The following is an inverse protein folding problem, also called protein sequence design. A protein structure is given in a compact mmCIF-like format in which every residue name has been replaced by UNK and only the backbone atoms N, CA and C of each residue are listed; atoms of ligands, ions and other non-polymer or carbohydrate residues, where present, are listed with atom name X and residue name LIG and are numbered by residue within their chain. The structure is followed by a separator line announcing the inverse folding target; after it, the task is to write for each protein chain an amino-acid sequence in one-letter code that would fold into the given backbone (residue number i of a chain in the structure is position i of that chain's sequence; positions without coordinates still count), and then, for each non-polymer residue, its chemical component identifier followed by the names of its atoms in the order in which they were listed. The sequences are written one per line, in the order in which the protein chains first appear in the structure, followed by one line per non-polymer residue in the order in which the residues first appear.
data_IF_532109409774
#
_entry.id   IF_532109409774
#
_cell.length_a   1.000
_cell.length_b   1.000
_cell.length_c   1.000
_cell.angle_alpha   90.00
_cell.angle_beta   90.00
_cell.angle_gamma   90.00
#
_symmetry.space_group_name_H-M   'P 1'
#
loop_
_entity.id
_entity.type
_entity.pdbx_description
1 polymer ?
#
# COMPACT_ATOMS: atom_id res chain seq x y z
N UNK A 1 10.12 9.87 0.53
CA UNK A 1 9.31 9.08 1.38
C UNK A 1 9.06 8.02 0.86
N UNK A 2 8.76 7.19 2.00
CA UNK A 2 9.31 5.74 1.74
C UNK A 2 7.11 5.25 1.64
N UNK A 3 7.20 4.61 0.20
CA UNK A 3 5.59 4.57 -0.46
C UNK A 3 5.84 3.16 -0.33
N UNK A 4 4.62 2.26 0.51
CA UNK A 4 3.93 1.16 0.76
C UNK A 4 2.68 0.90 -0.27
N UNK A 5 3.46 -0.15 -1.09
CA UNK A 5 2.21 -0.13 -2.22
C UNK A 5 1.52 -1.69 -2.28
N UNK A 6 0.74 -2.32 -1.82
CA UNK A 6 -0.66 -3.52 -1.67
C UNK A 6 -1.13 -3.83 -2.76
N UNK A 7 -0.84 -4.45 -3.86
CA UNK A 7 -1.58 -4.99 -4.69
C UNK A 7 -1.84 -6.68 -4.90
N UNK A 8 -2.64 -6.87 -5.75
CA UNK A 8 -2.43 -8.19 -5.99
C UNK A 8 -1.39 -8.99 -7.07
N UNK A 9 -1.16 -10.24 -6.87
CA UNK A 9 -0.32 -10.37 -8.24
C UNK A 9 -0.61 -10.64 -9.71
N UNK A 10 -0.12 -10.38 -10.78
CA UNK A 10 -0.91 -11.39 -11.58
C UNK A 10 -0.23 -12.09 -12.22
N UNK A 11 1.26 -12.34 -11.82
CA UNK A 11 1.62 -13.82 -12.54
C UNK A 11 2.07 -13.16 -13.58
N UNK A 12 1.90 -14.16 -14.40
CA UNK A 12 2.20 -14.49 -16.20
C UNK A 12 1.08 -13.38 -17.11
N UNK A 13 0.28 -13.00 -16.33
CA UNK A 13 -1.05 -11.95 -16.83
C UNK A 13 -0.79 -10.64 -16.78
N UNK A 14 0.45 -10.28 -16.01
CA UNK A 14 0.89 -8.89 -15.99
C UNK A 14 1.77 -9.03 -17.93
N UNK A 15 2.46 -9.53 -17.94
CA UNK A 15 2.88 -9.52 -19.16
C UNK A 15 2.05 -9.55 -20.35
N UNK A 16 0.88 -10.52 -20.40
CA UNK A 16 -0.24 -10.67 -21.46
C UNK A 16 -0.77 -9.39 -21.50
N UNK A 17 -1.11 -8.66 -20.61
CA UNK A 17 -2.09 -7.12 -20.69
C UNK A 17 -1.30 -6.16 -19.57
N UNK A 18 -0.17 -5.13 -20.10
CA UNK A 18 0.49 -4.55 -19.49
C UNK A 18 -0.12 -2.91 -18.43
N UNK A 19 -1.47 -3.00 -19.39
CA UNK A 19 -2.02 -1.99 -18.86
C UNK A 19 -2.94 -2.58 -17.64
N UNK A 20 -2.79 -3.75 -17.11
CA UNK A 20 -3.13 -4.53 -15.99
C UNK A 20 -2.28 -3.83 -14.77
N UNK A 21 -2.72 -2.71 -14.41
CA UNK A 21 -1.66 -1.61 -13.96
C UNK A 21 -1.72 -1.50 -12.25
N UNK A 22 -2.92 -2.55 -12.33
CA UNK A 22 -3.11 -2.94 -10.36
C UNK A 22 -2.23 -3.65 -9.73
N UNK A 23 -1.65 -3.82 -10.01
CA UNK A 23 -0.87 -5.64 -10.10
C UNK A 23 0.41 -5.23 -9.83
N UNK A 24 1.19 -5.79 -8.85
CA UNK A 24 2.54 -5.82 -8.12
C UNK A 24 3.55 -5.68 -9.37
N UNK A 25 3.13 -6.61 -10.77
CA UNK A 25 4.11 -5.97 -11.21
C UNK A 25 4.79 -4.89 -12.32
N UNK A 26 3.17 -4.30 -12.01
CA UNK A 26 3.32 -3.17 -13.35
C UNK A 26 2.82 -1.50 -12.35
N UNK A 27 3.10 -2.42 -10.63
CA UNK A 27 2.78 -0.93 -9.77
C UNK A 27 2.23 0.14 -10.13
N UNK A 28 1.11 0.48 -10.67
CA UNK A 28 0.32 1.30 -10.93
C UNK A 28 1.07 2.52 -12.23
N UNK A 29 2.02 1.77 -12.93
CA UNK A 29 3.37 2.52 -13.66
C UNK A 29 3.71 4.12 -12.66
N UNK A 30 3.68 3.73 -11.32
CA UNK A 30 4.23 5.09 -10.57
C UNK A 30 5.84 4.99 -9.84
N UNK A 31 6.54 3.91 -10.25
CA UNK A 31 8.05 3.63 -9.82
C UNK A 31 9.08 4.61 -10.28
N UNK A 32 8.88 4.40 -11.59
CA UNK A 32 10.02 5.76 -11.68
C UNK A 32 9.99 7.10 -11.88
N UNK A 33 8.55 7.55 -11.44
CA UNK A 33 7.83 8.84 -11.34
C UNK A 33 8.24 9.49 -9.83
N UNK A 34 7.97 7.86 -8.69
CA UNK A 34 8.42 8.29 -7.21
C UNK A 34 10.08 8.24 -7.11
N UNK A 35 10.93 7.36 -7.80
CA UNK A 35 12.64 7.29 -7.46
C UNK A 35 12.90 8.20 -8.26
N UNK A 36 12.31 8.82 -8.99
CA UNK A 36 12.78 9.92 -10.06
C UNK A 36 13.09 11.07 -9.42
N UNK A 37 12.07 11.53 -7.94
CA UNK A 37 11.79 12.44 -7.02
C UNK A 37 12.32 11.80 -5.47
N UNK A 38 13.53 11.13 -5.23
CA UNK A 38 14.18 10.96 -4.44
C UNK A 38 13.27 9.88 -3.41
N UNK A 39 12.00 9.06 -3.75
CA UNK A 39 11.01 8.20 -2.93
C UNK A 39 11.48 7.08 -2.88
N UNK A 40 11.24 6.35 -2.31
CA UNK A 40 11.05 4.55 -2.47
C UNK A 40 10.18 4.14 -2.38
N UNK A 41 10.22 2.76 -3.05
CA UNK A 41 8.72 2.49 -3.53
C UNK A 41 8.98 0.50 -2.65
N UNK A 42 8.29 0.41 -2.31
CA UNK A 42 7.81 -0.97 -1.87
C UNK A 42 6.40 -1.57 -2.49
N UNK A 43 6.73 -2.69 -2.94
CA UNK A 43 5.53 -3.22 -3.71
C UNK A 43 5.14 -4.91 -3.41
N UNK A 44 4.20 -5.07 -2.82
CA UNK A 44 3.84 -6.27 -1.84
C UNK A 44 2.09 -6.69 -2.16
N UNK A 45 2.08 -8.16 -2.68
CA UNK A 45 0.93 -8.48 -2.09
C UNK A 45 0.67 -9.47 -0.95
N UNK A 46 1.52 -9.38 0.12
CA UNK A 46 1.60 -10.52 1.27
C UNK A 46 1.35 -9.43 2.15
N UNK A 47 -0.32 -9.10 2.66
CA UNK A 47 -0.49 -8.41 3.40
C UNK A 47 -1.50 -9.04 4.55
N UNK A 48 -1.79 -10.27 4.87
CA UNK A 48 -2.00 -11.30 5.68
C UNK A 48 -1.16 -11.43 6.97
N UNK A 49 -1.84 -11.80 8.12
CA UNK A 49 -0.82 -12.10 9.14
C UNK A 49 0.56 -11.32 9.49
N UNK A 50 0.98 -11.00 10.81
CA UNK A 50 1.76 -10.52 11.68
C UNK A 50 3.23 -10.62 10.96
N UNK A 51 3.29 -11.81 10.17
CA UNK A 51 5.23 -11.66 9.26
C UNK A 51 4.64 -11.42 7.85
N UNK A 52 3.69 -10.73 7.90
CA UNK A 52 3.39 -10.38 5.77
C UNK A 52 4.44 -8.87 5.76
N UNK A 53 4.60 -8.87 4.42
CA UNK A 53 5.26 -7.90 4.32
C UNK A 53 4.88 -6.44 4.73
N UNK A 54 3.55 -6.26 4.66
CA UNK A 54 2.41 -5.11 4.94
C UNK A 54 3.22 -5.05 6.03
N UNK A 55 3.14 -6.12 7.19
CA UNK A 55 3.22 -5.73 8.45
C UNK A 55 4.19 -5.40 9.40
N UNK A 56 5.88 -5.21 8.54
CA UNK A 56 6.91 -5.24 7.99
C UNK A 56 7.19 -3.66 8.03
N UNK A 57 6.76 -3.32 6.91
CA UNK A 57 7.43 -2.34 6.68
C UNK A 57 6.42 -1.12 6.74
N UNK A 58 5.08 -1.26 7.25
CA UNK A 58 4.43 -0.22 7.46
C UNK A 58 4.76 0.69 8.43
N UNK A 59 5.51 -0.12 9.16
CA UNK A 59 6.18 0.66 10.70
C UNK A 59 6.53 1.61 10.61
N UNK A 60 7.91 1.73 9.30
CA UNK A 60 8.50 3.14 9.00
C UNK A 60 8.05 4.19 7.08
N UNK A 61 6.90 3.47 6.86
CA UNK A 61 6.32 3.66 5.83
C UNK A 61 5.57 5.60 5.97
N UNK A 62 5.52 6.22 4.90
CA UNK A 62 5.52 7.79 5.25
C UNK A 62 3.82 7.49 4.34
N UNK A 63 3.48 6.50 2.97
CA UNK A 63 2.59 6.17 2.38
C UNK A 63 2.58 4.91 2.64
N UNK A 64 0.70 4.53 2.88
CA UNK A 64 0.46 2.96 2.26
C UNK A 64 -0.50 3.43 1.23
N UNK A 65 -0.44 2.64 0.12
CA UNK A 65 -1.44 2.68 -1.18
C UNK A 65 -1.93 1.19 -1.14
N UNK A 66 -3.05 0.94 -1.19
CA UNK A 66 -4.25 -0.28 -0.82
C UNK A 66 -5.10 -0.50 -2.16
N UNK A 67 -5.46 -1.44 -2.42
CA UNK A 67 -6.50 -1.53 -3.60
C UNK A 67 -7.29 -2.36 -2.86
N UNK A 68 -8.75 -1.82 -3.05
CA UNK A 68 -10.17 -2.97 -2.38
C UNK A 68 -10.06 -4.19 -3.08
N UNK A 69 -9.35 -4.78 -4.14
CA UNK A 69 -9.47 -5.60 -4.89
C UNK A 69 -8.53 -6.99 -4.04
N UNK A 70 -7.82 -6.31 -3.67
CA UNK A 70 -6.83 -7.01 -2.79
C UNK A 70 -6.60 -6.41 -1.16
N UNK A 71 -7.25 -6.11 -0.27
CA UNK A 71 -7.46 -4.77 0.61
C UNK A 71 -6.55 -5.19 1.81
N UNK A 72 -5.11 -4.50 2.00
CA UNK A 72 -4.35 -4.61 3.24
C UNK A 72 -5.26 -3.70 3.69
N UNK A 73 -5.67 -4.44 4.90
CA UNK A 73 -5.96 -3.86 6.36
C UNK A 73 -5.60 -3.24 7.01
N UNK A 74 -5.81 -1.88 7.03
CA UNK A 74 -5.03 -1.13 8.02
C UNK A 74 -5.72 -0.26 9.10
N UNK A 75 -5.88 -1.47 10.18
CA UNK A 75 -6.13 -1.34 11.48
C UNK A 75 -5.52 -0.57 12.51
N UNK A 76 -6.02 -0.04 13.41
CA UNK A 76 -5.96 0.47 14.74
C UNK A 76 -4.25 -0.16 15.41
N UNK A 77 -4.47 -1.70 15.46
CA UNK A 77 -2.73 -1.97 15.76
C UNK A 77 -1.97 -1.65 14.36
N UNK A 78 -2.17 -2.18 12.98
CA UNK A 78 -1.03 -1.16 12.00
C UNK A 78 -0.83 0.15 12.21
N UNK A 79 -1.99 0.80 12.51
CA UNK A 79 -2.12 2.60 12.97
C UNK A 79 -0.68 2.45 13.75
N UNK A 80 -1.26 2.35 15.22
CA UNK A 80 -0.48 2.20 16.11
C UNK A 80 1.09 2.23 15.97
N UNK A 81 1.93 1.25 15.31
CA UNK A 81 3.17 0.75 15.16
C UNK A 81 3.29 1.86 13.64
N UNK A 82 3.06 2.04 12.54
CA UNK A 82 2.70 3.14 11.70
C UNK A 82 3.52 4.81 11.96
N UNK A 83 4.66 4.49 12.48
CA UNK A 83 5.34 5.67 13.42
C UNK A 83 5.27 7.19 12.32
N UNK A 84 5.60 6.72 10.84
CA UNK A 84 5.97 7.75 10.07
C UNK A 84 4.37 8.21 8.77
N UNK A 85 3.91 7.40 9.29
CA UNK A 85 2.33 7.26 8.55
C UNK A 85 1.68 8.05 8.40
N UNK A 86 1.63 9.11 7.34
CA UNK A 86 0.76 10.61 7.07
C UNK A 86 -0.43 10.03 6.09
N UNK A 87 -0.37 9.18 4.79
CA UNK A 87 -1.69 8.94 4.14
C UNK A 87 -1.69 7.56 3.74
N UNK A 88 -3.04 7.39 3.90
CA UNK A 88 -3.35 6.19 2.62
C UNK A 88 -4.37 6.65 1.87
N UNK A 89 -3.62 5.70 0.63
CA UNK A 89 -4.48 5.63 -0.56
C UNK A 89 -5.22 4.81 -0.93
N UNK A 90 -6.60 4.82 -1.44
CA UNK A 90 -6.89 3.41 -1.69
C UNK A 90 -6.89 3.94 -3.71
N UNK A 91 -6.50 2.89 -4.38
CA UNK A 91 -6.48 2.92 -5.43
C UNK A 91 -7.48 1.86 -6.19
N UNK A 92 -8.17 2.73 -5.90
CA UNK A 92 -10.01 2.18 -6.03
C UNK A 92 -11.08 3.18 -6.12
N UNK A 93 -12.29 2.65 -5.40
CA UNK A 93 -13.46 3.51 -4.41
C UNK A 93 -13.58 2.39 -3.20
N UNK A 94 -13.86 2.59 -2.28
CA UNK A 94 -14.02 2.17 -0.50
C UNK A 94 -12.78 2.03 0.05
N UNK A 95 -12.71 2.83 1.37
CA UNK A 95 -11.67 2.88 2.14
C UNK A 95 -11.91 2.60 3.13
N UNK A 96 -13.25 1.26 3.28
CA UNK A 96 -13.68 0.49 4.79
C UNK A 96 -12.35 -0.27 5.78
N UNK A 97 -11.58 -0.66 5.02
CA UNK A 97 -10.47 -1.67 5.25
C UNK A 97 -9.57 -0.73 5.70
N UNK A 98 -9.69 0.79 6.08
CA UNK A 98 -8.75 1.29 6.94
C UNK A 98 -9.77 2.05 7.76
N UNK A 99 -9.28 1.40 9.13
CA UNK A 99 -9.83 1.65 10.68
C UNK A 99 -9.94 3.45 10.73
N UNK A 100 -10.72 4.37 9.93
CA UNK A 100 -11.02 5.62 9.68
C UNK A 100 -10.98 6.01 11.40
N UNK A 101 -11.66 5.55 12.07
CA UNK A 101 -11.73 6.31 13.33
C UNK A 101 -10.11 6.26 13.80
N UNK A 102 -9.42 5.69 13.77
CA UNK A 102 -8.09 5.09 14.30
C UNK A 102 -7.58 6.63 13.29
N UNK A 103 -7.65 6.15 12.17
CA UNK A 103 -6.72 7.11 11.44
C UNK A 103 -6.94 8.57 11.55
N UNK A 104 -8.29 9.09 11.85
CA UNK A 104 -8.66 10.48 12.20
C UNK A 104 -7.83 10.52 13.62
N UNK A 105 -7.93 9.83 14.67
CA UNK A 105 -7.02 10.19 15.45
C UNK A 105 -5.33 10.19 15.35
N UNK A 106 -5.04 10.09 14.69
CA UNK A 106 -3.81 10.41 14.57
C UNK A 106 -3.34 11.05 13.23
N UNK A 107 -4.48 11.87 12.79
CA UNK A 107 -4.05 13.06 11.56
C UNK A 107 -3.46 12.05 10.60
N UNK A 108 -4.09 10.96 10.49
CA UNK A 108 -3.85 10.29 9.09
C UNK A 108 -4.77 10.56 8.00
N UNK A 109 -3.95 11.24 6.71
CA UNK A 109 -4.96 11.23 5.89
C UNK A 109 -5.48 10.63 4.96
#
# INVERSE_FOLDING_TARGET
MKVLLVLYDAGSHAKDEPKLLGCTENELGIRDWLESQGHTLVTTSSKDGADSVLDKEIVDADVVITTPFHPGYINKERIDKAKKLKICITAGVGSDHVDLDAANARDIA
#
